data_IF_089927567624
#
_entry.id   IF_089927567624
#
_cell.length_a   1.000
_cell.length_b   1.000
_cell.length_c   1.000
_cell.angle_alpha   90.00
_cell.angle_beta   90.00
_cell.angle_gamma   90.00
#
_symmetry.space_group_name_H-M   'P 1'
#
loop_
_entity.id
_entity.type
_entity.pdbx_description
1 polymer ?
#
# COMPACT_ATOMS: atom_id res chain seq x y z
N UNK A 1 0.87 -10.65 -10.63
CA UNK A 1 -0.25 -9.12 -9.62
C UNK A 1 1.11 -8.65 -9.55
N UNK A 2 1.64 -7.40 -10.44
CA UNK A 2 3.12 -6.70 -10.45
C UNK A 2 3.83 -5.80 -9.95
N UNK A 3 2.80 -5.68 -8.71
CA UNK A 3 2.69 -4.36 -8.00
C UNK A 3 1.54 -3.17 -8.64
N UNK A 4 0.54 -3.50 -9.04
CA UNK A 4 -1.09 -3.10 -9.60
C UNK A 4 -1.50 -2.72 -8.55
N UNK A 5 -1.75 -1.17 -8.37
CA UNK A 5 -2.34 -0.63 -6.83
C UNK A 5 -4.35 -0.87 -7.54
N UNK A 6 -4.53 -1.37 -7.15
CA UNK A 6 -6.09 -1.33 -6.92
C UNK A 6 -7.03 -0.23 -6.74
N UNK A 7 -6.94 0.59 -7.43
CA UNK A 7 -7.15 2.12 -6.78
C UNK A 7 -9.04 2.53 -6.09
N UNK A 8 -9.90 1.28 -6.55
CA UNK A 8 -11.13 1.13 -6.15
C UNK A 8 -11.33 0.85 -4.28
N UNK A 9 -9.77 0.32 -3.84
CA UNK A 9 -9.89 -0.35 -2.64
C UNK A 9 -9.62 1.14 -1.74
N UNK A 10 -8.91 1.90 -2.44
CA UNK A 10 -8.11 3.21 -1.49
C UNK A 10 -9.88 3.96 -1.23
N UNK A 11 -10.56 4.14 -2.43
CA UNK A 11 -11.59 4.90 -2.11
C UNK A 11 -12.35 4.75 -1.65
N UNK A 12 -12.68 3.46 -1.46
CA UNK A 12 -13.28 2.71 -0.71
C UNK A 12 -13.52 2.93 0.90
N UNK A 13 -12.52 3.44 1.25
CA UNK A 13 -11.71 3.77 2.30
C UNK A 13 -11.18 5.44 2.55
N UNK A 14 -12.06 6.20 1.55
CA UNK A 14 -11.52 7.78 1.30
C UNK A 14 -10.16 7.94 0.71
N UNK A 15 -9.02 7.14 0.73
CA UNK A 15 -7.44 7.48 0.52
C UNK A 15 -7.32 7.01 -1.48
N UNK A 16 -6.29 7.61 -1.24
CA UNK A 16 -5.57 8.13 -2.48
C UNK A 16 -4.39 7.34 -2.86
N UNK A 17 -3.89 6.89 -4.00
CA UNK A 17 -2.55 6.72 -4.33
C UNK A 17 -1.23 7.48 -3.48
N UNK A 18 -1.41 9.16 -3.41
CA UNK A 18 -0.48 9.61 -2.67
C UNK A 18 -0.01 9.42 -0.80
N UNK A 19 -1.54 9.05 -0.64
CA UNK A 19 -1.60 8.43 0.80
C UNK A 19 -0.92 6.93 0.99
N UNK A 20 -0.99 6.30 -0.08
CA UNK A 20 -0.59 4.57 -0.43
C UNK A 20 0.68 5.05 -0.28
N UNK A 21 1.26 5.71 -1.10
CA UNK A 21 3.17 6.16 -0.92
C UNK A 21 3.60 6.76 0.23
N UNK A 22 2.26 7.53 0.64
CA UNK A 22 3.57 8.17 2.29
C UNK A 22 3.62 7.38 2.91
N UNK A 23 2.34 6.10 3.27
CA UNK A 23 2.42 5.37 4.12
C UNK A 23 3.49 4.23 4.24
N UNK A 24 3.75 3.72 2.98
CA UNK A 24 5.08 2.89 2.25
C UNK A 24 6.36 3.31 2.42
N UNK A 25 6.82 4.72 2.71
CA UNK A 25 7.56 5.51 2.83
C UNK A 25 7.81 5.91 3.98
N UNK A 26 6.98 5.94 5.45
CA UNK A 26 7.04 5.75 6.56
C UNK A 26 7.61 4.59 7.11
N UNK A 27 7.23 3.43 6.27
CA UNK A 27 8.03 2.06 6.41
C UNK A 27 9.45 2.08 5.93
N UNK A 28 10.00 2.68 4.93
CA UNK A 28 11.09 2.84 4.24
C UNK A 28 11.06 1.77 3.45
N UNK A 29 10.05 2.18 2.49
CA UNK A 29 9.64 1.08 1.17
C UNK A 29 9.51 2.23 0.12
N UNK A 30 10.54 2.56 -0.66
CA UNK A 30 10.59 2.91 -1.58
C UNK A 30 10.81 2.90 -3.05
N UNK A 31 10.65 1.89 -3.49
CA UNK A 31 10.08 1.04 -4.23
C UNK A 31 9.46 -0.38 -4.56
N UNK A 32 8.27 0.07 -4.23
CA UNK A 32 7.05 -0.65 -4.13
C UNK A 32 6.64 -2.15 -5.17
N UNK A 33 7.37 -2.07 -6.19
CA UNK A 33 7.44 -3.02 -7.29
C UNK A 33 8.17 -3.89 -7.50
N UNK A 34 9.32 -3.64 -6.62
CA UNK A 34 9.99 -4.44 -5.97
C UNK A 34 10.44 -4.99 -4.77
N UNK A 35 10.02 -4.12 -3.75
CA UNK A 35 10.13 -4.70 -2.46
C UNK A 35 8.80 -5.09 -1.42
N UNK A 36 7.75 -4.86 -2.16
CA UNK A 36 6.30 -5.33 -1.94
C UNK A 36 5.52 -6.62 -2.65
N UNK A 37 5.21 -7.70 -2.17
CA UNK A 37 4.55 -8.50 -2.32
C UNK A 37 2.79 -8.52 -2.53
N UNK A 38 2.95 -7.93 -1.21
CA UNK A 38 0.91 -7.73 -0.89
C UNK A 38 1.11 -6.44 -0.23
N UNK A 39 0.30 -5.79 0.15
CA UNK A 39 0.31 -4.54 0.80
C UNK A 39 -1.45 -4.29 1.05
N UNK A 40 -1.94 -4.73 2.24
CA UNK A 40 -3.52 -4.41 2.75
C UNK A 40 -3.53 -3.70 3.84
N UNK A 41 -5.04 -3.29 4.09
CA UNK A 41 -5.44 -2.35 4.93
C UNK A 41 -6.40 -3.06 6.27
N UNK A 42 -5.43 -3.61 7.44
CA UNK A 42 -6.32 -4.38 8.36
C UNK A 42 -7.33 -3.63 8.74
N UNK A 43 -8.46 -4.34 9.71
CA UNK A 43 -9.25 -3.69 10.53
C UNK A 43 -9.45 -2.72 11.10
N UNK A 44 -8.00 -2.15 11.54
CA UNK A 44 -7.42 -1.16 12.49
C UNK A 44 -7.21 0.22 11.32
N UNK A 45 -7.18 0.19 10.01
CA UNK A 45 -6.92 0.99 8.91
C UNK A 45 -5.82 1.47 8.97
N UNK A 46 -4.65 0.29 9.23
CA UNK A 46 -3.37 0.62 9.58
C UNK A 46 -2.89 -0.34 7.71
N UNK A 47 -1.67 0.46 7.33
CA UNK A 47 -1.11 -0.56 6.04
C UNK A 47 -0.28 -1.19 6.37
N UNK A 48 -0.52 -2.46 6.35
CA UNK A 48 0.15 -4.23 6.77
C UNK A 48 0.97 -4.64 5.32
N UNK A 49 2.44 -4.50 5.01
CA UNK A 49 3.34 -4.90 3.91
C UNK A 49 3.83 -5.64 4.08
N UNK A 50 3.83 -6.66 3.18
CA UNK A 50 4.70 -8.25 3.11
C UNK A 50 5.85 -7.61 2.39
N UNK A 51 6.90 -8.14 2.41
CA UNK A 51 8.17 -7.46 1.85
C UNK A 51 8.59 -8.76 0.82
N UNK A 52 9.66 -9.03 0.00
CA UNK A 52 10.64 -9.99 -0.44
C UNK A 52 11.52 -10.30 0.04
#
# INVERSE_FOLDING_TARGET
MDGSIIEQNLRDIKKNKEWLLKELKKQNVFNYKKEVIIAEINSSLQLEVLRK
#
